data_IF_709866758093
#
_entry.id   IF_709866758093
#
_cell.length_a   1.000
_cell.length_b   1.000
_cell.length_c   1.000
_cell.angle_alpha   90.00
_cell.angle_beta   90.00
_cell.angle_gamma   90.00
#
_symmetry.space_group_name_H-M   'P 1'
#
loop_
_entity.id
_entity.type
_entity.pdbx_description
1 polymer ?
#
# COMPACT_ATOMS: atom_id res chain seq x y z
N UNK A 1 15.10 8.71 13.99
CA UNK A 1 13.07 8.70 13.39
C UNK A 1 12.96 9.97 13.19
N UNK A 2 12.24 10.42 14.35
CA UNK A 2 11.58 11.87 14.28
C UNK A 2 12.26 12.78 13.74
N UNK A 3 13.39 13.43 14.04
CA UNK A 3 14.16 14.45 13.02
C UNK A 3 13.63 14.33 11.29
N UNK A 4 13.77 12.99 10.85
CA UNK A 4 13.77 12.61 9.28
C UNK A 4 12.12 13.25 9.22
N UNK A 5 11.34 12.17 9.76
CA UNK A 5 9.71 12.64 10.12
C UNK A 5 9.40 14.23 9.67
N UNK A 6 9.56 14.65 10.85
CA UNK A 6 9.64 16.40 11.08
C UNK A 6 10.09 17.38 9.61
N UNK A 7 11.42 16.74 9.13
CA UNK A 7 12.00 17.23 8.28
C UNK A 7 11.50 17.37 6.99
N UNK A 8 10.58 15.97 6.43
CA UNK A 8 9.98 16.15 5.13
C UNK A 8 8.78 16.68 5.32
N UNK A 9 8.03 16.72 6.60
CA UNK A 9 6.77 17.15 7.15
C UNK A 9 6.44 18.29 6.53
N UNK A 10 7.53 19.02 7.61
CA UNK A 10 8.38 20.58 7.54
C UNK A 10 8.41 21.38 6.30
N UNK A 11 9.30 20.57 5.26
CA UNK A 11 9.55 21.16 3.84
C UNK A 11 8.07 20.90 3.12
N UNK A 12 7.66 19.78 3.22
CA UNK A 12 6.41 19.91 2.43
C UNK A 12 5.00 21.01 3.09
N UNK A 13 4.98 21.33 4.22
CA UNK A 13 4.45 22.67 4.48
C UNK A 13 4.55 23.87 4.00
N UNK A 14 6.05 24.22 3.67
CA UNK A 14 6.73 25.18 3.92
C UNK A 14 6.84 25.61 1.83
N UNK A 15 6.13 24.54 1.26
CA UNK A 15 6.12 24.54 -0.26
C UNK A 15 4.85 24.36 -0.27
N UNK A 16 3.46 24.31 0.22
CA UNK A 16 2.33 24.51 0.51
C UNK A 16 1.92 23.41 -0.34
N UNK A 17 2.56 22.24 0.42
CA UNK A 17 1.72 20.87 0.26
C UNK A 17 1.15 20.55 1.25
N UNK A 18 -0.35 19.92 1.17
CA UNK A 18 -1.34 19.76 2.11
C UNK A 18 -0.68 18.49 2.93
N UNK A 19 -0.49 18.16 4.23
CA UNK A 19 -0.57 17.53 4.94
C UNK A 19 -1.25 16.96 6.15
N UNK A 20 -1.66 15.39 6.18
CA UNK A 20 -3.00 15.19 7.15
C UNK A 20 -2.20 15.31 8.73
N UNK A 21 -3.46 15.73 9.52
CA UNK A 21 -3.73 16.29 10.60
C UNK A 21 -2.61 15.21 11.70
N UNK A 22 -2.30 14.12 11.14
CA UNK A 22 -1.93 12.78 11.67
C UNK A 22 -2.46 11.90 11.56
N UNK A 23 -2.38 10.14 11.63
CA UNK A 23 -2.76 9.31 11.18
C UNK A 23 -2.46 8.40 12.70
N UNK A 24 -3.09 7.25 12.44
CA UNK A 24 -2.75 6.25 13.58
C UNK A 24 -2.62 6.98 15.19
N UNK A 25 -1.80 5.94 15.89
CA UNK A 25 -1.16 6.42 17.40
C UNK A 25 -0.45 7.52 17.28
N UNK A 26 0.50 8.12 16.18
CA UNK A 26 1.15 9.04 16.51
C UNK A 26 0.79 10.36 16.48
N UNK A 27 -0.26 10.27 16.48
CA UNK A 27 -1.19 11.74 17.55
C UNK A 27 -1.14 11.65 18.50
N UNK A 28 -1.04 11.00 19.37
CA UNK A 28 -0.84 10.92 20.57
C UNK A 28 0.14 11.52 21.44
N UNK A 29 1.58 11.26 20.27
CA UNK A 29 2.63 11.97 20.90
C UNK A 29 2.57 13.81 21.03
N UNK A 30 2.54 14.08 22.15
CA UNK A 30 2.92 15.87 22.64
C UNK A 30 4.26 16.08 21.54
N UNK A 31 5.26 15.37 21.70
CA UNK A 31 6.64 15.44 20.62
C UNK A 31 6.49 15.50 19.29
N UNK A 32 5.60 14.75 18.52
CA UNK A 32 5.44 15.03 17.16
C UNK A 32 4.53 15.96 16.99
N UNK A 33 3.63 16.23 18.06
CA UNK A 33 2.83 17.95 18.10
C UNK A 33 3.38 19.17 17.60
N UNK A 34 4.69 19.23 18.58
CA UNK A 34 5.98 20.14 18.80
C UNK A 34 6.31 20.41 17.99
N UNK A 35 7.00 19.37 17.43
CA UNK A 35 7.87 19.18 15.89
C UNK A 35 7.22 19.16 14.62
N UNK A 36 5.38 19.48 14.91
CA UNK A 36 5.39 19.85 13.66
C UNK A 36 4.52 18.63 12.83
N UNK A 37 4.85 17.59 13.35
CA UNK A 37 4.42 16.12 12.56
C UNK A 37 3.08 15.91 12.58
N UNK A 38 2.76 16.45 13.69
CA UNK A 38 0.91 16.22 14.11
C UNK A 38 0.66 17.40 14.16
N UNK A 39 -0.73 17.55 13.68
CA UNK A 39 -1.34 19.14 14.35
C UNK A 39 -2.59 19.24 14.65
N UNK A 40 -2.94 17.50 15.85
CA UNK A 40 -3.98 17.65 16.89
C UNK A 40 -3.15 17.66 17.84
N UNK A 41 -3.67 18.63 18.93
CA UNK A 41 -2.88 18.83 20.41
C UNK A 41 -3.40 17.48 21.42
N UNK A 42 -2.32 16.54 21.56
CA UNK A 42 -2.87 15.46 22.43
C UNK A 42 -3.77 15.21 23.87
N UNK A 43 -2.82 16.96 24.43
CA UNK A 43 -3.54 17.20 25.78
C UNK A 43 -4.97 17.75 25.97
N UNK A 44 -4.85 18.23 24.94
CA UNK A 44 -6.46 18.90 24.85
C UNK A 44 -7.72 17.69 24.65
N UNK A 45 -7.13 16.32 23.63
CA UNK A 45 -8.15 15.28 23.38
C UNK A 45 -7.92 14.18 24.16
N UNK A 46 -6.92 14.05 25.35
CA UNK A 46 -6.52 13.38 26.03
C UNK A 46 -6.13 11.93 25.35
N UNK A 47 -5.68 12.05 24.04
CA UNK A 47 -4.99 11.22 23.56
C UNK A 47 -3.45 10.79 24.37
N UNK A 48 -3.35 9.50 24.28
CA UNK A 48 -2.10 8.65 24.91
C UNK A 48 -0.84 8.54 24.56
N UNK A 49 0.32 8.69 24.88
CA UNK A 49 1.59 8.23 24.27
C UNK A 49 2.02 7.45 23.99
N UNK A 50 1.23 6.32 25.10
CA UNK A 50 1.94 4.90 25.52
C UNK A 50 0.96 4.00 24.56
N UNK A 51 0.02 4.41 23.82
CA UNK A 51 -0.71 3.51 22.56
C UNK A 51 0.57 3.80 21.43
N UNK A 52 1.38 4.70 21.23
CA UNK A 52 2.13 5.43 20.41
C UNK A 52 3.69 4.21 20.38
N UNK A 53 3.93 4.68 21.93
CA UNK A 53 5.16 3.95 22.03
C UNK A 53 5.09 3.44 23.49
N UNK A 54 5.13 2.48 23.47
CA UNK A 54 4.97 1.80 24.78
C UNK A 54 6.22 1.30 25.01
N UNK A 55 6.75 1.68 26.64
CA UNK A 55 7.77 1.61 27.41
C UNK A 55 8.05 0.03 27.19
N UNK A 56 6.96 -0.28 28.28
CA UNK A 56 7.37 -2.38 28.24
C UNK A 56 7.62 -3.04 27.05
N UNK A 57 7.54 -2.43 25.61
CA UNK A 57 7.46 -3.46 24.13
C UNK A 57 8.44 -2.18 23.76
N UNK A 58 9.50 -2.54 23.54
CA UNK A 58 10.54 -2.40 22.17
C UNK A 58 10.28 -2.55 20.77
N UNK A 59 9.49 -1.55 20.25
CA UNK A 59 8.94 -1.56 18.93
C UNK A 59 9.04 -0.30 18.36
N UNK A 60 9.68 -0.38 16.97
CA UNK A 60 9.72 0.83 16.27
C UNK A 60 9.09 1.74 16.24
N UNK A 61 9.00 3.30 15.95
CA UNK A 61 7.62 4.07 16.20
C UNK A 61 7.28 4.05 14.45
N UNK A 62 6.17 4.01 14.38
CA UNK A 62 5.75 4.00 12.70
C UNK A 62 4.94 5.25 12.82
N UNK A 63 4.77 6.03 11.56
CA UNK A 63 3.61 7.39 11.19
C UNK A 63 3.59 7.11 10.45
N UNK A 64 2.37 6.83 9.88
CA UNK A 64 1.33 7.00 8.67
C UNK A 64 1.38 8.46 8.46
N UNK A 65 1.76 8.83 7.10
CA UNK A 65 1.82 10.33 6.86
C UNK A 65 1.09 10.58 5.43
N UNK A 66 -0.02 11.29 5.85
CA UNK A 66 -1.06 11.47 4.65
C UNK A 66 -0.33 12.89 4.05
N UNK A 67 -0.14 12.80 2.74
CA UNK A 67 -0.08 13.34 1.56
C UNK A 67 -1.27 13.76 0.70
N UNK A 68 -1.50 15.35 0.08
CA UNK A 68 -2.07 15.44 -0.83
C UNK A 68 -1.74 14.37 -2.03
N UNK A 69 -2.86 13.70 -2.80
CA UNK A 69 -2.30 12.98 -4.36
C UNK A 69 -1.13 13.41 -4.93
N UNK A 70 -1.97 14.36 -5.46
CA UNK A 70 -1.23 15.28 -6.75
C UNK A 70 0.13 15.85 -6.41
N UNK A 71 0.63 16.18 -5.20
CA UNK A 71 1.67 16.69 -4.81
C UNK A 71 2.98 15.92 -3.64
N UNK A 72 2.72 14.46 -3.63
CA UNK A 72 3.20 13.53 -3.50
C UNK A 72 4.70 12.78 -3.36
N UNK A 73 4.80 12.92 -5.04
CA UNK A 73 5.74 12.35 -5.31
C UNK A 73 7.05 13.63 -5.59
N UNK A 74 6.62 15.45 -5.33
CA UNK A 74 7.53 15.70 -4.63
C UNK A 74 8.48 15.58 -3.64
N UNK A 75 7.73 15.43 -2.62
CA UNK A 75 8.42 14.61 -1.16
C UNK A 75 9.07 13.80 -1.34
N UNK A 76 8.52 13.02 -2.52
CA UNK A 76 9.23 11.38 -2.23
C UNK A 76 10.57 11.94 -3.07
N UNK A 77 10.62 12.44 -4.06
CA UNK A 77 11.91 13.20 -4.72
C UNK A 77 12.50 14.10 -3.84
N UNK A 78 12.12 14.56 -3.00
CA UNK A 78 12.82 15.86 -1.70
C UNK A 78 13.82 14.66 -1.17
N UNK A 79 12.73 13.88 -0.50
CA UNK A 79 13.73 12.44 0.47
C UNK A 79 14.74 11.86 0.01
N UNK A 80 14.46 11.55 -1.70
CA UNK A 80 15.61 10.78 -2.57
C UNK A 80 16.85 11.67 -2.48
N UNK A 81 16.09 12.74 -3.15
CA UNK A 81 17.47 14.24 -3.31
C UNK A 81 18.54 14.45 -1.78
N UNK A 82 17.50 14.43 -0.69
CA UNK A 82 18.60 14.73 0.29
C UNK A 82 19.20 13.72 0.86
N UNK A 83 18.66 12.02 1.07
CA UNK A 83 19.23 11.16 1.93
C UNK A 83 20.48 10.72 0.88
N UNK A 84 20.12 10.22 -0.34
CA UNK A 84 20.59 10.09 -1.47
C UNK A 84 20.13 9.14 -2.57
N UNK A 85 20.16 9.01 -3.98
CA UNK A 85 19.49 8.21 -4.77
C UNK A 85 19.67 6.51 -4.51
N UNK A 86 20.97 6.19 -4.52
CA UNK A 86 20.93 4.85 -3.70
C UNK A 86 20.74 4.55 -2.50
N UNK A 87 19.98 5.26 -1.10
CA UNK A 87 19.81 5.23 -0.20
C UNK A 87 18.36 5.11 0.64
N UNK A 88 17.61 5.61 -0.90
CA UNK A 88 16.04 5.83 -0.84
C UNK A 88 15.19 4.67 -1.89
N UNK A 89 14.37 3.64 -1.55
CA UNK A 89 13.54 3.19 -2.83
C UNK A 89 12.13 3.06 -1.93
N UNK A 90 11.38 3.02 -2.95
CA UNK A 90 10.12 2.18 -2.49
C UNK A 90 9.89 0.78 -2.32
N UNK A 91 9.08 0.47 -1.70
CA UNK A 91 8.49 -1.11 -1.01
C UNK A 91 8.26 -1.51 -2.51
N UNK A 92 8.71 -3.41 -2.85
CA UNK A 92 7.89 -3.92 -3.51
C UNK A 92 6.41 -4.40 -2.74
N UNK A 93 5.64 -4.35 -3.96
CA UNK A 93 3.75 -4.82 -3.79
C UNK A 93 4.04 -5.88 -4.64
N UNK A 94 3.72 -7.35 -4.23
CA UNK A 94 3.46 -8.46 -5.27
C UNK A 94 2.06 -8.91 -5.15
N UNK A 95 1.67 -8.48 -6.50
CA UNK A 95 0.13 -9.06 -6.63
C UNK A 95 0.43 -10.63 -6.53
N UNK A 96 -0.92 -11.37 -5.90
CA UNK A 96 -0.93 -12.51 -6.03
C UNK A 96 -2.29 -12.58 -7.20
N UNK A 97 -2.50 -14.39 -7.04
CA UNK A 97 -3.32 -14.63 -8.49
C UNK A 97 -4.90 -14.70 -7.43
N UNK A 98 -5.61 -13.75 -7.36
CA UNK A 98 -6.70 -14.14 -6.42
C UNK A 98 -8.09 -14.74 -7.77
N UNK A 99 -8.78 -15.23 -6.55
CA UNK A 99 -9.87 -16.53 -7.03
C UNK A 99 -10.39 -15.70 -8.87
N UNK A 100 -11.37 -15.20 -8.79
CA UNK A 100 -11.27 -14.16 -10.05
C UNK A 100 -10.83 -13.75 -10.88
N UNK A 101 -9.28 -13.49 -10.37
CA UNK A 101 -8.07 -13.15 -11.47
C UNK A 101 -7.49 -14.57 -12.00
N UNK A 102 -7.72 -15.41 -11.40
CA UNK A 102 -7.17 -16.37 -11.80
C UNK A 102 -8.03 -17.39 -12.80
N UNK A 103 -9.35 -17.27 -12.07
CA UNK A 103 -10.23 -17.68 -13.63
C UNK A 103 -10.07 -17.14 -14.85
N UNK A 104 -9.99 -15.96 -14.39
CA UNK A 104 -9.99 -14.68 -15.76
C UNK A 104 -9.37 -15.67 -16.88
N UNK A 105 -7.89 -15.71 -16.34
CA UNK A 105 -5.99 -15.97 -16.66
C UNK A 105 -6.79 -16.98 -17.64
N UNK A 106 -7.32 -18.38 -16.82
CA UNK A 106 -7.35 -19.71 -17.08
C UNK A 106 -8.25 -19.56 -18.08
N UNK A 107 -8.90 -18.78 -18.28
CA UNK A 107 -10.67 -18.79 -19.18
C UNK A 107 -10.00 -18.58 -20.42
N UNK A 108 -9.11 -17.67 -20.57
CA UNK A 108 -8.62 -17.09 -21.42
C UNK A 108 -7.51 -17.80 -21.84
N UNK A 109 -6.70 -18.85 -21.35
CA UNK A 109 -5.76 -19.74 -21.83
C UNK A 109 -6.49 -20.89 -22.59
N UNK A 110 -7.30 -21.49 -22.09
CA UNK A 110 -8.58 -22.51 -22.30
C UNK A 110 -9.58 -21.64 -23.66
N UNK A 111 -9.10 -20.94 -24.41
CA UNK A 111 -9.68 -19.57 -25.18
C UNK A 111 -10.94 -19.77 -25.18
N UNK A 112 -11.99 -19.84 -23.84
CA UNK A 112 -13.11 -19.64 -23.32
C UNK A 112 -13.92 -18.38 -23.69
N UNK A 113 -14.67 -18.36 -24.10
CA UNK A 113 -15.71 -17.01 -24.22
C UNK A 113 -15.58 -15.93 -23.75
N UNK A 114 -15.01 -14.64 -23.32
CA UNK A 114 -15.20 -14.01 -22.25
C UNK A 114 -16.24 -13.71 -21.48
N UNK A 115 -17.23 -13.72 -22.02
CA UNK A 115 -18.44 -13.32 -21.86
C UNK A 115 -19.60 -14.86 -20.68
N UNK A 116 -18.46 -15.72 -20.94
CA UNK A 116 -18.79 -16.93 -20.27
C UNK A 116 -18.27 -16.85 -19.13
N UNK A 117 -16.83 -16.45 -19.30
CA UNK A 117 -15.50 -16.44 -18.04
C UNK A 117 -16.19 -15.37 -17.04
N UNK A 118 -16.48 -13.85 -17.62
CA UNK A 118 -17.00 -13.34 -16.66
C UNK A 118 -18.33 -13.64 -16.15
N UNK A 119 -18.98 -14.54 -16.47
CA UNK A 119 -20.29 -14.78 -16.07
C UNK A 119 -19.76 -15.68 -14.42
N UNK A 120 -19.03 -16.81 -14.76
CA UNK A 120 -18.75 -17.76 -14.18
C UNK A 120 -17.60 -17.04 -12.86
N UNK A 121 -17.21 -16.06 -12.83
CA UNK A 121 -16.15 -15.02 -12.25
C UNK A 121 -17.46 -14.08 -11.15
N UNK A 122 -18.23 -13.67 -11.68
CA UNK A 122 -19.58 -12.98 -10.94
C UNK A 122 -19.88 -13.92 -9.71
N UNK A 123 -20.13 -15.15 -10.43
CA UNK A 123 -20.65 -16.26 -8.99
C UNK A 123 -19.73 -16.41 -7.84
N UNK A 124 -18.63 -16.02 -7.97
CA UNK A 124 -17.76 -16.04 -6.98
C UNK A 124 -17.93 -15.04 -5.96
N UNK A 125 -18.19 -15.12 -4.94
CA UNK A 125 -17.96 -14.34 -3.82
C UNK A 125 -17.23 -13.37 -3.94
N UNK A 126 -16.94 -11.72 -3.77
CA UNK A 126 -15.68 -11.08 -3.84
C UNK A 126 -16.00 -10.21 -2.15
N UNK A 127 -15.51 -10.34 -1.32
CA UNK A 127 -15.28 -9.50 -0.21
C UNK A 127 -13.91 -9.67 -0.01
N UNK A 128 -13.44 -8.15 -0.51
CA UNK A 128 -12.41 -7.71 0.08
C UNK A 128 -11.79 -7.93 1.63
N UNK A 129 -12.41 -7.67 2.61
CA UNK A 129 -12.44 -8.15 4.00
C UNK A 129 -12.10 -9.22 4.14
N UNK A 130 -12.36 -10.21 3.90
CA UNK A 130 -12.07 -11.74 4.09
C UNK A 130 -12.44 -12.43 2.51
N UNK A 131 -11.29 -12.27 1.48
CA UNK A 131 -11.21 -13.01 0.32
C UNK A 131 -11.34 -14.33 0.48
N UNK A 132 -12.55 -15.07 0.13
CA UNK A 132 -12.62 -16.52 -0.61
C UNK A 132 -12.32 -17.00 -1.33
N UNK A 133 -11.38 -17.96 -1.10
CA UNK A 133 -11.13 -18.61 -2.16
C UNK A 133 -11.66 -19.42 -3.14
N UNK A 134 -11.03 -20.15 -4.11
CA UNK A 134 -12.02 -20.45 -5.07
C UNK A 134 -12.47 -22.38 -4.89
N UNK A 135 -11.49 -22.80 -3.71
CA UNK A 135 -12.35 -24.36 -3.04
C UNK A 135 -13.56 -23.80 -2.41
N UNK A 136 -13.72 -22.50 -1.55
CA UNK A 136 -14.39 -22.39 -0.51
C UNK A 136 -15.25 -21.80 -1.57
N UNK A 137 -15.67 -21.16 -2.94
CA UNK A 137 -16.35 -20.48 -3.48
C UNK A 137 -17.11 -21.22 -4.03
N UNK A 138 -16.64 -23.13 -4.77
CA UNK A 138 -17.07 -24.02 -5.25
C UNK A 138 -18.38 -24.68 -3.99
N UNK A 139 -17.20 -24.77 -3.13
CA UNK A 139 -18.44 -25.47 -1.61
C UNK A 139 -19.53 -24.57 -1.26
N UNK A 140 -19.40 -23.42 -1.68
CA UNK A 140 -20.58 -22.74 -1.00
C UNK A 140 -21.46 -22.29 -2.54
N UNK A 141 -21.13 -22.40 -3.56
CA UNK A 141 -21.93 -21.58 -4.56
C UNK A 141 -22.99 -22.62 -5.30
N UNK A 142 -23.88 -23.06 -5.13
CA UNK A 142 -24.97 -24.17 -5.99
C UNK A 142 -24.73 -23.98 -7.90
N UNK A 143 -24.47 -22.57 -8.30
CA UNK A 143 -24.86 -22.19 -9.63
C UNK A 143 -23.37 -22.78 -10.02
N UNK A 144 -22.07 -22.39 -8.89
CA UNK A 144 -20.79 -22.29 -10.02
C UNK A 144 -20.15 -24.07 -9.85
N UNK A 145 -21.46 -25.01 -9.31
CA UNK A 145 -20.89 -26.55 -9.11
C UNK A 145 -22.29 -26.96 -10.61
N UNK A 146 -22.81 -26.53 -10.57
CA UNK A 146 -23.80 -26.61 -11.49
C UNK A 146 -23.27 -25.82 -12.70
N UNK A 147 -22.76 -25.48 -13.17
CA UNK A 147 -22.18 -25.01 -14.21
C UNK A 147 -20.83 -25.99 -14.56
N UNK A 148 -20.03 -26.25 -13.34
CA UNK A 148 -18.83 -27.17 -13.35
C UNK A 148 -19.38 -28.44 -13.89
N UNK A 149 -20.44 -29.22 -13.66
CA UNK A 149 -20.90 -30.45 -13.67
C UNK A 149 -21.58 -30.46 -14.93
N UNK A 150 -21.69 -29.10 -15.24
CA UNK A 150 -22.62 -29.25 -16.89
C UNK A 150 -21.44 -29.47 -18.28
N UNK A 151 -20.56 -28.29 -17.77
CA UNK A 151 -19.37 -28.22 -19.20
C UNK A 151 -17.82 -28.72 -18.43
N UNK A 152 -17.34 -29.91 -18.96
CA UNK A 152 -16.24 -30.32 -18.86
C UNK A 152 -15.40 -29.10 -18.92
N UNK A 153 -14.91 -27.94 -19.70
CA UNK A 153 -14.27 -27.17 -19.86
C UNK A 153 -14.32 -25.93 -18.63
N UNK A 154 -15.49 -25.79 -18.10
CA UNK A 154 -15.61 -25.28 -16.92
C UNK A 154 -14.76 -25.99 -15.99
N UNK A 155 -15.26 -27.24 -15.77
CA UNK A 155 -14.74 -28.08 -14.78
C UNK A 155 -12.99 -27.99 -14.88
N UNK A 156 -12.26 -28.05 -15.62
CA UNK A 156 -11.00 -28.00 -16.10
C UNK A 156 -10.52 -26.43 -15.65
N UNK A 157 -11.31 -25.47 -15.91
CA UNK A 157 -10.86 -24.15 -15.58
C UNK A 157 -10.84 -24.13 -14.38
N UNK A 158 -11.85 -24.75 -13.16
CA UNK A 158 -11.71 -24.70 -11.91
C UNK A 158 -10.46 -25.43 -11.35
N UNK A 159 -10.40 -26.48 -11.99
CA UNK A 159 -9.22 -27.26 -10.98
C UNK A 159 -7.75 -26.94 -11.31
N UNK A 160 -7.91 -25.96 -12.59
CA UNK A 160 -6.08 -25.27 -12.87
C UNK A 160 -6.47 -24.22 -12.16
N UNK A 161 -7.10 -23.06 -11.88
CA UNK A 161 -7.38 -21.85 -11.36
C UNK A 161 -7.54 -22.24 -9.58
N UNK A 162 -7.81 -23.40 -9.33
CA UNK A 162 -7.20 -23.38 -7.85
C UNK A 162 -6.22 -24.14 -7.31
N UNK A 163 -5.33 -24.29 -8.26
CA UNK A 163 -3.91 -24.69 -8.44
C UNK A 163 -2.49 -23.69 -8.46
N UNK A 164 -3.36 -22.68 -9.23
CA UNK A 164 -2.60 -21.27 -9.63
C UNK A 164 -2.75 -20.29 -8.28
N UNK A 165 -4.34 -20.47 -8.05
CA UNK A 165 -4.70 -19.48 -6.72
C UNK A 165 -3.40 -19.18 -5.69
N UNK A 166 -3.29 -18.19 -5.38
CA UNK A 166 -2.39 -17.44 -4.45
C UNK A 166 -1.03 -17.35 -4.83
N UNK A 167 -1.04 -17.71 -5.62
CA UNK A 167 0.57 -17.49 -6.70
C UNK A 167 0.90 -15.96 -6.90
N UNK A 168 2.50 -16.03 -6.69
CA UNK A 168 2.86 -14.30 -7.19
C UNK A 168 2.54 -14.39 -8.90
N UNK A 169 1.98 -12.99 -8.99
CA UNK A 169 1.77 -12.83 -10.58
C UNK A 169 2.47 -11.45 -11.18
N UNK A 170 2.63 -10.44 -10.51
CA UNK A 170 3.27 -9.51 -11.21
C UNK A 170 4.02 -8.48 -9.60
N UNK A 171 5.05 -8.27 -10.35
CA UNK A 171 5.84 -7.17 -9.16
C UNK A 171 5.03 -5.60 -9.36
N UNK A 172 4.89 -4.65 -8.53
CA UNK A 172 4.47 -3.42 -8.62
C UNK A 172 4.77 -2.66 -7.16
N UNK A 173 5.04 -1.45 -7.87
CA UNK A 173 5.16 -0.37 -6.09
C UNK A 173 4.05 -0.53 -5.25
N UNK A 174 4.67 -0.69 -3.79
CA UNK A 174 3.59 -0.29 -3.04
C UNK A 174 3.14 1.26 -2.67
N UNK A 175 1.72 1.50 -2.36
CA UNK A 175 1.00 2.58 -2.77
C UNK A 175 1.81 3.51 -1.85
N UNK A 176 1.87 3.65 -0.77
CA UNK A 176 2.64 4.22 0.24
C UNK A 176 4.14 3.92 0.54
N UNK A 177 4.99 3.02 0.83
CA UNK A 177 5.81 2.48 1.18
C UNK A 177 7.26 3.09 0.85
N UNK A 178 7.89 3.26 1.54
CA UNK A 178 8.98 4.21 1.61
C UNK A 178 10.14 3.34 2.45
N UNK A 179 11.65 3.60 2.39
CA UNK A 179 12.39 3.13 3.38
C UNK A 179 13.56 4.27 2.62
N UNK A 180 14.92 4.08 3.98
CA UNK A 180 15.44 5.05 3.83
C UNK A 180 16.69 4.15 4.71
N UNK A 181 17.81 3.95 4.16
CA UNK A 181 19.13 3.25 4.50
C UNK A 181 20.20 4.34 5.59
N UNK A 182 20.66 3.30 6.47
CA UNK A 182 22.28 4.14 6.76
C UNK A 182 23.11 4.12 5.85
N UNK A 183 23.15 3.65 4.98
CA UNK A 183 24.00 3.27 3.61
C UNK A 183 23.43 2.54 2.36
N UNK A 184 23.82 2.58 0.84
CA UNK A 184 23.53 2.04 0.00
C UNK A 184 22.93 0.83 0.08
N UNK A 185 21.31 1.07 -0.28
CA UNK A 185 20.39 0.23 -0.49
C UNK A 185 21.04 -1.51 -0.70
N UNK A 186 21.51 -1.45 -1.52
CA UNK A 186 22.20 -2.95 -2.74
C UNK A 186 23.04 -3.72 -1.84
N UNK A 187 23.44 -2.89 -0.56
CA UNK A 187 24.34 -3.89 0.26
C UNK A 187 23.35 -4.44 1.32
N UNK A 188 22.33 -4.35 1.31
CA UNK A 188 21.23 -4.52 2.48
C UNK A 188 20.00 -5.71 1.84
N UNK A 189 19.74 -5.25 0.95
CA UNK A 189 18.61 -5.72 0.14
C UNK A 189 18.69 -5.70 -1.48
N UNK A 190 18.24 -6.62 -2.28
CA UNK A 190 18.45 -7.00 -3.75
C UNK A 190 17.40 -5.40 -4.00
N UNK A 191 17.55 -5.21 -5.22
CA UNK A 191 16.53 -3.64 -5.74
C UNK A 191 16.21 -3.90 -7.11
N UNK A 192 14.71 -3.71 -7.54
CA UNK A 192 13.96 -4.03 -8.87
C UNK A 192 14.28 -2.18 -9.04
N UNK A 193 13.84 -2.53 -11.09
CA UNK A 193 13.75 -0.87 -11.38
C UNK A 193 12.54 -1.49 -12.01
N UNK A 194 11.09 -0.21 -11.93
CA UNK A 194 9.72 -0.39 -12.30
C UNK A 194 10.26 0.42 -13.98
N UNK A 195 9.88 -0.20 -14.90
CA UNK A 195 10.04 0.30 -16.29
C UNK A 195 9.87 2.12 -16.38
N UNK A 196 8.75 2.12 -15.27
CA UNK A 196 8.25 3.46 -15.69
C UNK A 196 8.66 4.58 -14.65
N UNK A 197 9.59 4.02 -13.71
CA UNK A 197 10.05 4.81 -12.74
C UNK A 197 11.54 4.67 -12.37
N UNK A 198 12.59 5.74 -12.10
CA UNK A 198 14.16 5.91 -11.88
C UNK A 198 13.72 5.84 -10.27
N UNK A 199 12.73 5.74 -9.71
CA UNK A 199 13.24 5.22 -8.31
C UNK A 199 13.37 3.65 -8.17
N UNK A 200 14.11 3.24 -7.52
CA UNK A 200 14.57 1.81 -7.25
C UNK A 200 13.46 1.24 -6.01
N UNK A 201 13.12 0.01 -6.31
CA UNK A 201 12.13 -0.41 -5.89
C UNK A 201 12.86 -1.77 -4.90
N UNK A 202 12.73 -2.19 -3.54
CA UNK A 202 13.09 -3.23 -2.60
C UNK A 202 12.54 -4.57 -3.22
N UNK A 203 13.43 -5.18 -3.61
CA UNK A 203 12.61 -7.15 -3.75
C UNK A 203 11.91 -7.33 -2.53
N UNK A 204 12.14 -6.69 -1.43
CA UNK A 204 11.84 -7.31 -0.23
C UNK A 204 10.31 -6.71 0.21
N UNK A 205 9.41 -7.25 0.04
CA UNK A 205 8.12 -6.04 0.21
C UNK A 205 7.73 -6.16 1.71
N UNK A 206 6.88 -5.87 2.40
CA UNK A 206 6.74 -4.69 3.50
C UNK A 206 7.28 -5.67 5.01
N UNK A 207 6.56 -7.23 4.44
CA UNK A 207 7.22 -8.38 5.89
C UNK A 207 8.54 -8.07 5.90
N UNK A 208 9.32 -8.21 4.93
CA UNK A 208 10.57 -8.57 5.35
C UNK A 208 11.40 -7.06 5.18
N UNK A 209 11.27 -6.33 4.78
CA UNK A 209 12.01 -4.85 4.38
C UNK A 209 12.21 -4.71 6.32
N UNK A 210 11.56 -4.15 7.56
CA UNK A 210 12.73 -4.07 8.54
C UNK A 210 12.72 -5.25 9.36
N UNK A 211 12.66 -6.67 8.84
CA UNK A 211 13.53 -7.46 9.48
C UNK A 211 14.89 -7.20 8.95
N UNK A 212 15.13 -6.82 7.52
CA UNK A 212 16.43 -6.46 6.91
C UNK A 212 17.36 -5.66 7.52
N UNK A 213 16.74 -4.76 8.23
CA UNK A 213 17.45 -3.29 9.21
C UNK A 213 16.62 -2.28 8.09
N UNK A 214 16.01 -2.25 7.41
CA UNK A 214 15.76 -1.00 6.99
C UNK A 214 14.27 -0.23 7.34
N UNK A 215 14.86 1.12 7.71
CA UNK A 215 13.44 1.76 8.07
C UNK A 215 12.63 2.51 7.16
N UNK A 216 11.25 2.54 7.28
CA UNK A 216 10.26 1.96 6.74
C UNK A 216 9.50 3.57 6.69
N UNK A 217 8.65 4.10 6.29
CA UNK A 217 8.01 5.61 6.05
C UNK A 217 6.80 5.23 4.86
N UNK A 218 5.79 5.83 5.71
CA UNK A 218 4.49 5.45 4.68
C UNK A 218 3.72 6.80 4.31
N UNK A 219 3.93 7.08 3.49
CA UNK A 219 3.57 8.37 2.16
C UNK A 219 2.31 7.83 1.63
N UNK A 220 1.44 8.61 2.31
CA UNK A 220 -0.27 8.03 1.75
C UNK A 220 -0.69 8.93 0.87
N UNK A 221 -1.05 8.70 -0.42
CA UNK A 221 -1.68 9.84 -1.27
C UNK A 221 -3.50 9.92 -1.03
N UNK A 222 -3.85 10.65 -0.13
CA UNK A 222 -5.06 10.88 0.46
C UNK A 222 -6.20 11.89 -1.15
N UNK A 223 -6.71 11.77 -1.20
CA UNK A 223 -7.68 12.30 -2.17
C UNK A 223 -8.57 13.46 -1.45
N UNK A 224 -8.74 13.53 -0.04
CA UNK A 224 -9.29 14.46 0.42
C UNK A 224 -8.51 15.74 0.70
N UNK A 225 -7.41 15.55 1.32
CA UNK A 225 -6.53 16.38 1.08
C UNK A 225 -6.57 17.52 0.03
N UNK A 226 -5.89 16.88 -1.47
CA UNK A 226 -6.28 17.86 -2.39
C UNK A 226 -7.62 18.01 -2.52
N UNK A 227 -8.85 17.42 -2.74
CA UNK A 227 -10.10 17.99 -2.09
C UNK A 227 -10.37 19.42 -2.02
N UNK A 228 -9.75 19.15 -0.45
CA UNK A 228 -9.94 20.40 0.55
C UNK A 228 -9.00 21.64 0.41
N UNK A 229 -7.45 21.38 -0.80
CA UNK A 229 -6.78 22.20 -0.79
C UNK A 229 -7.75 22.69 -2.28
N UNK A 230 -7.93 22.22 -3.15
CA UNK A 230 -8.79 22.86 -4.24
C UNK A 230 -10.00 23.57 -4.19
N UNK A 231 -10.58 23.28 -2.63
CA UNK A 231 -11.60 24.29 -2.33
C UNK A 231 -11.10 25.73 -1.88
N UNK A 232 -10.43 25.55 -0.91
CA UNK A 232 -9.45 26.87 -0.28
C UNK A 232 -8.91 27.75 -1.61
N UNK A 233 -8.24 27.41 -2.82
CA UNK A 233 -7.62 27.73 -3.42
C UNK A 233 -9.07 28.30 -4.37
N UNK A 234 -10.18 28.03 -4.53
CA UNK A 234 -11.33 28.38 -5.42
C UNK A 234 -11.83 29.53 -4.60
N UNK A 235 -12.24 29.34 -3.43
CA UNK A 235 -12.37 30.08 -2.40
C UNK A 235 -11.47 31.85 -2.87
N UNK A 236 -10.09 31.96 -2.16
CA UNK A 236 -9.23 32.55 -2.63
C UNK A 236 -9.10 33.42 -3.83
N UNK A 237 -9.82 32.68 -4.93
CA UNK A 237 -9.78 33.56 -5.88
C UNK A 237 -11.65 34.12 -6.59
N UNK A 238 -12.31 34.01 -5.37
CA UNK A 238 -13.43 34.97 -5.27
C UNK A 238 -13.33 36.26 -4.74
#
# INVERSE_FOLDING_TARGET
>A
YFLIVADFIKWAKQRDIPVGPGRGSGAGSCVAWSLTITDLDPLRFGLLFERFLNPERVSMPDFDVDFCQDRRDEVIRYVQEKYGFDHVAQIIAVGKLQARAALRDVGRVLQMPYGQVDRLCKMVPNNPANPVSLSEAVASEEGLRAERDKEPIVERMLDIAMRIEGLYRHASVHAAGLVIGDRPLDELVPLYREPKSDMPVTQFHMKWVEPAGLVKFDFLGLKTLTVISRAVELLRRR
#
